data_IF_396680233374
#
_entry.id   IF_396680233374
#
_cell.length_a   1.000
_cell.length_b   1.000
_cell.length_c   1.000
_cell.angle_alpha   90.00
_cell.angle_beta   90.00
_cell.angle_gamma   90.00
#
_symmetry.space_group_name_H-M   'P 1'
#
loop_
_entity.id
_entity.type
_entity.pdbx_description
1 polymer ?
#
# COMPACT_ATOMS: atom_id res chain seq x y z
N UNK A 1 18.89 5.47 39.56
CA UNK A 1 18.01 6.54 38.92
C UNK A 1 19.01 7.10 37.98
N UNK A 2 19.86 6.63 36.79
CA UNK A 2 21.10 6.27 35.83
C UNK A 2 20.25 8.14 34.91
N UNK A 3 21.07 9.17 35.65
CA UNK A 3 21.11 10.46 34.84
C UNK A 3 21.14 10.40 33.43
N UNK A 4 21.08 9.71 32.23
CA UNK A 4 20.99 9.82 30.99
C UNK A 4 21.52 10.94 30.99
N UNK A 5 23.03 11.09 29.45
CA UNK A 5 23.64 12.25 28.96
C UNK A 5 22.25 12.51 28.42
N UNK A 6 22.15 13.75 28.46
CA UNK A 6 21.27 14.62 27.70
C UNK A 6 21.80 14.69 26.84
N UNK A 7 21.60 14.10 25.32
CA UNK A 7 21.95 14.62 24.19
C UNK A 7 21.85 15.57 23.54
N UNK A 8 22.72 16.46 22.97
CA UNK A 8 22.24 17.73 22.47
C UNK A 8 22.22 17.88 21.03
N UNK A 9 21.43 16.49 20.94
CA UNK A 9 21.11 16.49 19.47
C UNK A 9 19.41 16.57 18.80
N UNK A 10 19.67 17.21 17.93
CA UNK A 10 18.31 17.30 16.93
C UNK A 10 17.63 16.18 16.53
N UNK A 11 16.21 16.05 16.46
CA UNK A 11 15.72 15.09 16.03
C UNK A 11 14.66 15.47 14.02
N UNK A 12 15.31 15.40 13.29
CA UNK A 12 14.54 15.96 11.80
C UNK A 12 13.71 14.24 11.24
N UNK A 13 12.87 14.56 11.51
CA UNK A 13 12.01 13.43 10.79
C UNK A 13 11.06 14.35 9.57
N UNK A 14 11.59 13.47 8.46
CA UNK A 14 10.80 13.31 6.97
C UNK A 14 9.84 12.38 7.14
N UNK A 15 8.18 12.60 7.38
CA UNK A 15 7.39 12.19 6.86
C UNK A 15 6.69 12.10 5.44
N UNK A 16 6.61 10.73 5.18
CA UNK A 16 5.98 10.34 4.04
C UNK A 16 4.26 10.43 4.09
N UNK A 17 3.56 10.07 5.06
CA UNK A 17 2.10 10.01 5.08
C UNK A 17 1.60 11.19 5.53
N UNK A 18 1.51 12.14 4.75
CA UNK A 18 0.22 13.45 4.98
C UNK A 18 -0.89 13.46 5.58
N UNK A 19 -1.50 11.96 5.62
CA UNK A 19 -3.02 12.00 6.28
C UNK A 19 -2.06 11.71 8.04
N UNK A 20 -1.28 11.49 8.34
CA UNK A 20 -1.07 11.79 9.83
C UNK A 20 0.13 12.73 10.14
N UNK A 21 0.14 13.74 9.52
CA UNK A 21 1.13 15.11 9.58
C UNK A 21 0.50 15.53 11.36
N UNK A 22 -0.56 15.53 11.99
CA UNK A 22 -0.86 15.95 13.01
C UNK A 22 -0.34 15.40 14.04
N UNK A 23 -0.46 14.00 13.92
CA UNK A 23 -0.58 13.14 14.87
C UNK A 23 1.70 13.10 15.04
N UNK A 24 1.85 13.21 14.35
CA UNK A 24 3.13 13.18 14.21
C UNK A 24 4.15 14.25 14.69
N UNK A 25 2.79 15.94 14.68
CA UNK A 25 3.35 16.81 14.95
C UNK A 25 3.21 17.27 16.71
N UNK A 26 2.16 16.15 17.00
CA UNK A 26 1.91 16.29 18.56
C UNK A 26 2.67 15.05 18.86
N UNK A 27 3.05 13.92 18.05
CA UNK A 27 4.29 13.28 19.36
C UNK A 27 5.08 14.00 19.67
N UNK A 28 5.84 15.04 18.50
CA UNK A 28 7.33 15.47 18.20
C UNK A 28 7.07 16.46 19.45
N UNK A 29 6.29 17.33 19.66
CA UNK A 29 6.09 18.28 21.09
C UNK A 29 5.95 17.58 22.36
N UNK A 30 5.25 16.52 21.71
CA UNK A 30 5.50 15.50 23.45
C UNK A 30 6.87 15.23 23.86
N UNK A 31 7.69 14.42 22.69
CA UNK A 31 8.72 14.41 23.05
C UNK A 31 10.05 15.28 23.80
N UNK A 32 9.58 16.20 22.73
CA UNK A 32 10.39 17.24 23.19
C UNK A 32 10.44 17.98 24.53
N UNK A 33 8.91 18.13 25.10
CA UNK A 33 8.54 18.47 26.14
C UNK A 33 9.30 17.38 27.41
N UNK A 34 9.07 16.24 27.03
CA UNK A 34 9.01 15.21 27.88
C UNK A 34 11.21 15.03 28.13
N UNK A 35 11.90 15.04 27.08
CA UNK A 35 13.13 14.98 27.04
C UNK A 35 14.22 16.05 27.00
N UNK A 36 13.50 17.25 26.55
CA UNK A 36 14.30 18.15 25.90
C UNK A 36 15.07 18.44 24.85
N UNK A 37 14.91 17.33 23.82
CA UNK A 37 15.54 16.79 22.36
C UNK A 37 14.19 17.72 21.60
N UNK A 38 15.31 18.73 20.80
CA UNK A 38 14.15 19.39 19.53
C UNK A 38 13.82 17.81 18.59
N UNK A 39 12.19 17.93 18.59
CA UNK A 39 12.04 17.24 17.41
C UNK A 39 11.34 18.05 16.12
N UNK A 40 11.69 17.89 15.11
CA UNK A 40 11.17 18.47 14.27
C UNK A 40 10.67 17.38 12.76
N UNK A 41 9.62 18.34 12.72
CA UNK A 41 8.55 16.87 11.42
C UNK A 41 8.79 18.19 10.14
N UNK A 42 8.43 17.04 9.00
CA UNK A 42 8.38 17.89 7.86
C UNK A 42 7.75 16.82 6.93
N UNK A 43 6.50 17.25 6.45
CA UNK A 43 6.01 15.63 6.25
C UNK A 43 5.91 16.24 4.10
N UNK A 44 6.19 15.78 3.58
CA UNK A 44 6.14 15.57 2.11
C UNK A 44 4.77 15.36 1.44
N UNK A 45 4.19 16.55 0.54
CA UNK A 45 2.96 16.27 -0.31
C UNK A 45 3.26 15.11 -1.20
N UNK A 46 1.68 14.71 -1.19
CA UNK A 46 0.99 13.09 -1.31
C UNK A 46 2.28 12.93 -2.79
N UNK A 47 2.76 11.81 -3.16
CA UNK A 47 3.17 11.70 -4.49
C UNK A 47 4.71 12.02 -4.86
N UNK A 48 4.88 13.17 -3.76
CA UNK A 48 6.60 13.55 -3.82
C UNK A 48 7.54 13.73 -2.36
N UNK A 49 7.49 12.16 -2.32
CA UNK A 49 8.17 11.89 -1.25
C UNK A 49 9.51 12.08 -1.33
N UNK A 50 9.88 11.24 -2.49
CA UNK A 50 11.31 10.91 -3.26
C UNK A 50 11.95 11.98 -3.40
N UNK A 51 11.53 13.41 -4.29
CA UNK A 51 11.98 14.40 -4.40
C UNK A 51 11.98 15.14 -3.43
N UNK A 52 11.57 14.87 -2.33
CA UNK A 52 11.55 16.15 -1.19
C UNK A 52 12.49 15.27 -0.60
N UNK A 53 12.44 14.45 -0.48
CA UNK A 53 13.83 13.52 0.32
C UNK A 53 15.25 13.40 -0.10
N UNK A 54 15.18 13.52 -1.61
CA UNK A 54 16.45 14.02 -2.38
C UNK A 54 16.83 15.92 -2.04
N UNK A 55 15.82 16.42 -1.97
CA UNK A 55 16.03 17.95 -2.27
C UNK A 55 16.27 18.19 -0.14
N UNK A 56 15.68 17.63 0.54
CA UNK A 56 16.44 18.02 1.88
C UNK A 56 17.43 17.07 2.42
N UNK A 57 18.30 16.00 1.78
CA UNK A 57 19.54 15.45 1.79
C UNK A 57 20.24 16.66 1.20
N UNK A 58 19.99 17.23 0.89
CA UNK A 58 21.08 18.26 0.10
C UNK A 58 20.97 19.30 0.89
N UNK A 59 20.60 19.19 2.07
CA UNK A 59 20.43 20.34 2.64
C UNK A 59 21.37 20.37 4.12
N UNK A 60 22.01 21.32 4.71
CA UNK A 60 23.13 21.22 5.82
C UNK A 60 22.68 20.59 7.05
N UNK A 61 21.29 20.76 7.33
CA UNK A 61 20.21 20.25 8.10
C UNK A 61 19.34 19.20 7.47
N UNK A 62 20.11 18.00 7.42
CA UNK A 62 19.19 16.79 6.74
C UNK A 62 18.46 16.14 7.88
N UNK A 63 17.54 15.70 7.27
CA UNK A 63 16.72 14.31 7.82
C UNK A 63 17.75 13.38 9.01
N UNK A 64 17.29 13.20 9.92
CA UNK A 64 17.97 12.39 10.52
C UNK A 64 17.07 10.95 10.37
N UNK A 65 15.91 11.37 10.23
CA UNK A 65 15.27 9.70 10.32
C UNK A 65 14.47 10.00 8.98
N UNK A 66 14.30 9.13 8.21
CA UNK A 66 13.68 9.15 6.96
C UNK A 66 12.84 7.65 6.10
N UNK A 67 12.00 7.70 5.56
CA UNK A 67 11.76 6.45 5.22
C UNK A 67 12.36 5.80 3.58
N UNK A 68 12.98 4.88 3.86
CA UNK A 68 13.21 4.13 2.64
C UNK A 68 11.87 2.98 1.95
N UNK A 69 11.61 3.32 0.55
CA UNK A 69 10.50 2.89 0.40
C UNK A 69 10.98 1.14 -0.06
N UNK A 70 11.40 0.15 0.81
CA UNK A 70 11.57 -1.23 0.26
C UNK A 70 12.88 -1.41 -0.23
N UNK A 71 13.66 -2.33 -1.06
CA UNK A 71 14.28 -2.50 -1.73
C UNK A 71 15.03 -2.21 -2.31
N UNK A 72 13.97 -1.22 -3.07
CA UNK A 72 14.09 -0.20 -4.09
C UNK A 72 14.77 0.93 -3.47
N UNK A 73 14.16 1.23 -2.28
CA UNK A 73 14.55 2.90 -1.44
C UNK A 73 15.85 2.55 -1.07
N UNK A 74 16.13 1.56 -0.49
CA UNK A 74 17.35 1.18 -0.16
C UNK A 74 18.93 1.35 -0.69
N UNK A 75 18.53 0.86 -1.90
CA UNK A 75 19.69 0.44 -2.85
C UNK A 75 19.70 2.20 -2.98
N UNK A 76 18.76 3.37 -3.47
CA UNK A 76 18.94 4.42 -3.93
C UNK A 76 19.62 5.13 -2.63
N UNK A 77 19.33 5.17 -1.62
CA UNK A 77 19.44 5.44 0.33
C UNK A 77 20.85 4.72 0.95
N UNK A 78 21.37 3.65 0.68
CA UNK A 78 21.77 3.22 1.48
C UNK A 78 23.10 3.55 2.09
N UNK A 79 23.95 4.23 1.24
CA UNK A 79 24.69 5.13 1.72
C UNK A 79 24.45 6.35 2.59
N UNK A 80 23.15 6.88 2.92
CA UNK A 80 22.84 7.47 3.96
C UNK A 80 22.25 6.71 5.37
N UNK A 81 22.35 5.54 5.41
CA UNK A 81 21.51 4.79 6.19
C UNK A 81 22.68 4.34 7.41
N UNK A 82 22.72 4.31 8.73
CA UNK A 82 23.05 4.11 9.85
C UNK A 82 22.68 2.60 9.72
N UNK A 83 23.89 1.17 10.28
CA UNK A 83 23.95 0.24 10.78
C UNK A 83 22.88 0.27 11.65
N UNK A 84 21.47 -0.32 11.94
CA UNK A 84 20.88 -0.59 12.87
C UNK A 84 20.75 -1.72 13.92
N UNK A 85 21.56 -2.72 13.22
CA UNK A 85 21.91 -4.35 13.71
C UNK A 85 22.11 -4.47 15.43
N UNK A 86 23.32 -3.17 15.82
CA UNK A 86 23.05 -2.92 16.99
C UNK A 86 21.99 -1.70 18.50
N UNK A 87 20.88 -1.69 17.32
CA UNK A 87 20.44 -0.70 18.36
C UNK A 87 19.16 -1.45 19.24
N UNK A 88 18.75 -0.64 20.03
CA UNK A 88 18.06 -1.63 21.04
C UNK A 88 16.92 -1.59 20.27
N UNK A 89 16.34 -0.95 18.99
CA UNK A 89 14.90 -1.04 18.69
C UNK A 89 14.84 -2.01 17.61
N UNK A 90 15.79 -2.32 17.11
CA UNK A 90 16.57 -4.02 16.17
C UNK A 90 16.10 -5.06 17.51
N UNK A 91 16.76 -5.03 18.43
CA UNK A 91 16.72 -6.10 19.32
C UNK A 91 14.93 -6.40 19.81
N UNK A 92 14.36 -5.78 19.74
CA UNK A 92 12.68 -5.90 20.24
C UNK A 92 11.89 -6.41 19.05
N UNK A 93 12.41 -6.95 18.14
CA UNK A 93 11.88 -7.24 16.69
C UNK A 93 11.71 -8.57 16.71
N UNK A 94 10.61 -9.40 16.49
CA UNK A 94 10.65 -10.97 16.47
C UNK A 94 10.99 -11.57 15.37
N UNK A 95 10.89 -10.88 14.00
CA UNK A 95 11.64 -11.77 13.03
C UNK A 95 12.46 -10.40 11.90
N UNK A 96 13.08 -11.20 11.52
CA UNK A 96 13.77 -10.23 10.13
C UNK A 96 13.27 -10.24 9.36
N UNK A 97 11.64 -10.13 8.75
CA UNK A 97 10.97 -9.94 8.00
C UNK A 97 10.68 -8.66 7.72
N UNK A 98 11.23 -8.09 9.32
CA UNK A 98 10.65 -6.59 9.64
C UNK A 98 12.09 -5.30 8.92
N UNK A 99 13.18 -5.73 8.63
CA UNK A 99 14.18 -4.59 8.28
C UNK A 99 14.53 -5.19 6.53
N UNK A 100 15.35 -3.92 6.36
CA UNK A 100 15.88 -3.96 5.22
C UNK A 100 16.99 -4.24 5.71
N UNK A 101 18.27 -5.08 4.33
CA UNK A 101 19.44 -5.43 4.73
C UNK A 101 20.22 -4.79 3.69
N UNK A 102 21.58 -4.48 3.72
CA UNK A 102 22.50 -4.33 2.89
C UNK A 102 23.87 -5.09 3.36
N UNK A 103 24.01 -6.78 2.92
CA UNK A 103 24.66 -7.67 3.61
C UNK A 103 24.27 -8.06 5.04
N UNK A 104 24.85 -7.80 5.85
CA UNK A 104 24.93 -7.64 7.17
C UNK A 104 23.95 -6.54 7.92
N UNK A 105 24.30 -5.43 7.43
CA UNK A 105 23.98 -4.03 7.59
C UNK A 105 22.26 -3.83 7.99
N UNK A 106 21.60 -3.79 8.75
CA UNK A 106 20.01 -3.70 8.81
C UNK A 106 19.86 -1.94 8.84
N UNK A 107 19.86 -1.34 7.72
CA UNK A 107 19.35 -0.38 7.36
C UNK A 107 18.20 0.65 7.48
N UNK A 108 17.18 -0.26 7.78
CA UNK A 108 15.79 0.18 8.05
C UNK A 108 15.13 -0.77 8.76
N UNK A 109 14.42 -0.36 9.58
CA UNK A 109 13.39 -1.27 10.58
C UNK A 109 11.86 -0.89 9.65
N UNK A 110 11.05 -1.66 9.84
CA UNK A 110 9.44 -1.27 9.50
C UNK A 110 9.32 -0.71 10.98
N UNK A 111 8.09 0.69 10.67
CA UNK A 111 7.51 0.98 11.76
C UNK A 111 6.44 0.66 11.91
N UNK A 112 5.42 0.04 10.75
CA UNK A 112 4.23 -0.37 10.59
C UNK A 112 3.94 -1.10 10.20
N UNK A 113 2.94 -2.18 10.04
CA UNK A 113 2.88 -3.30 9.50
C UNK A 113 1.77 -2.71 8.41
N UNK A 114 1.26 -2.46 7.24
CA UNK A 114 0.23 -2.04 6.43
C UNK A 114 -0.54 -3.27 5.58
N UNK A 115 -1.54 -3.29 5.13
CA UNK A 115 -2.57 -4.80 5.18
C UNK A 115 -3.46 -4.30 4.01
N UNK A 116 -3.42 -4.96 3.15
CA UNK A 116 -4.92 -4.56 1.78
C UNK A 116 -4.99 -5.58 1.92
N UNK A 117 -6.32 -5.68 1.53
CA UNK A 117 -7.46 -6.92 0.90
C UNK A 117 -8.39 -6.51 0.44
N UNK A 118 -9.66 -7.39 0.05
CA UNK A 118 -11.09 -6.62 -0.66
C UNK A 118 -11.91 -5.66 0.45
N UNK A 119 -12.43 -4.13 0.57
CA UNK A 119 -13.07 -3.51 1.13
C UNK A 119 -14.62 -4.00 0.45
N UNK A 120 -15.81 -3.93 1.18
CA UNK A 120 -16.82 -4.40 0.61
C UNK A 120 -18.15 -3.77 1.14
N UNK A 121 -19.15 -3.43 0.83
CA UNK A 121 -20.63 -2.37 0.91
C UNK A 121 -21.49 -4.09 1.22
N UNK A 122 -21.14 -4.70 2.83
CA UNK A 122 -22.16 -5.03 3.24
C UNK A 122 -23.16 -5.31 3.16
N UNK A 123 -24.32 -4.02 3.06
CA UNK A 123 -25.94 -4.41 2.95
C UNK A 123 -25.94 -4.63 1.24
N UNK A 124 -25.06 -3.94 0.31
CA UNK A 124 -25.64 -4.65 -1.30
C UNK A 124 -25.14 -5.88 -1.18
N UNK A 125 -23.92 -6.28 -1.19
CA UNK A 125 -24.00 -7.75 -0.91
C UNK A 125 -24.98 -9.03 -0.28
N UNK A 126 -24.98 -8.07 0.60
CA UNK A 126 -25.96 -9.13 1.51
C UNK A 126 -27.49 -8.88 0.90
N UNK A 127 -27.76 -7.77 0.00
CA UNK A 127 -29.12 -7.84 -0.72
C UNK A 127 -28.95 -8.65 -1.83
N UNK A 128 -27.73 -8.37 -3.14
CA UNK A 128 -27.25 -9.65 -3.71
C UNK A 128 -27.79 -10.89 -3.44
N UNK A 129 -27.11 -10.92 -2.36
CA UNK A 129 -27.48 -12.88 -2.01
C UNK A 129 -29.07 -12.95 -1.93
N UNK A 130 -29.82 -12.27 -1.75
CA UNK A 130 -31.19 -12.09 -1.58
C UNK A 130 -32.09 -12.78 -3.14
N UNK A 131 -31.28 -12.19 -4.34
CA UNK A 131 -31.62 -12.43 -5.17
C UNK A 131 -31.60 -13.66 -6.18
N UNK A 132 -33.08 -14.03 -6.84
CA UNK A 132 -32.87 -15.40 -6.98
C UNK A 132 -31.66 -15.42 -8.43
N UNK A 133 -31.36 -16.68 -8.26
CA UNK A 133 -30.38 -17.24 -9.00
C UNK A 133 -28.64 -16.70 -8.96
N UNK A 134 -28.77 -15.78 -7.89
CA UNK A 134 -27.26 -14.93 -7.55
C UNK A 134 -26.19 -16.40 -7.24
N UNK A 135 -25.20 -15.84 -7.39
CA UNK A 135 -24.25 -16.96 -7.27
C UNK A 135 -23.58 -17.76 -5.89
N UNK A 136 -24.05 -16.73 -5.16
CA UNK A 136 -24.04 -17.27 -3.04
C UNK A 136 -25.28 -16.68 -2.80
N UNK A 137 -25.31 -17.31 -1.86
CA UNK A 137 -26.82 -17.11 -0.61
C UNK A 137 -26.52 -16.38 0.53
N UNK A 138 -24.34 -16.13 0.73
CA UNK A 138 -24.31 -15.55 1.88
C UNK A 138 -22.62 -15.00 1.98
N UNK A 139 -22.15 -13.88 1.96
CA UNK A 139 -20.68 -13.25 1.42
C UNK A 139 -19.59 -14.54 2.26
N UNK A 140 -19.93 -15.28 3.03
CA UNK A 140 -19.20 -16.38 3.98
C UNK A 140 -18.56 -17.11 2.52
N UNK A 141 -19.33 -17.50 1.43
CA UNK A 141 -18.93 -18.58 0.42
C UNK A 141 -18.01 -17.65 -0.39
N UNK A 142 -17.82 -16.80 -0.54
CA UNK A 142 -16.24 -15.87 -1.21
C UNK A 142 -15.08 -16.07 -0.34
N UNK A 143 -14.48 -17.42 -0.49
CA UNK A 143 -13.45 -17.97 0.17
C UNK A 143 -12.54 -18.41 -0.69
N UNK A 144 -12.65 -17.91 -2.65
CA UNK A 144 -11.39 -18.42 -3.13
C UNK A 144 -11.79 -17.44 -4.11
N UNK A 145 -10.53 -17.16 -5.33
CA UNK A 145 -11.11 -16.64 -6.69
C UNK A 145 -11.89 -16.88 -7.30
N UNK A 146 -12.13 -18.05 -7.64
CA UNK A 146 -13.36 -18.22 -8.46
C UNK A 146 -14.78 -17.81 -8.05
N UNK A 147 -14.99 -18.16 -6.88
CA UNK A 147 -15.76 -17.52 -6.39
C UNK A 147 -16.30 -15.74 -6.52
N UNK A 148 -15.02 -15.30 -5.84
CA UNK A 148 -15.03 -13.91 -6.09
C UNK A 148 -15.34 -13.32 -7.23
N UNK A 149 -14.88 -13.98 -8.58
CA UNK A 149 -14.78 -13.32 -9.97
C UNK A 149 -16.62 -14.11 -10.47
N UNK A 150 -16.49 -15.22 -10.05
CA UNK A 150 -18.08 -15.40 -10.62
C UNK A 150 -18.87 -14.34 -9.95
N UNK A 151 -18.51 -13.82 -8.89
CA UNK A 151 -19.77 -13.01 -7.91
C UNK A 151 -19.88 -11.70 -8.93
N UNK A 152 -18.38 -10.97 -9.15
CA UNK A 152 -18.25 -9.85 -9.71
C UNK A 152 -18.53 -10.29 -11.21
N UNK A 153 -18.52 -10.70 -11.81
CA UNK A 153 -19.20 -10.98 -13.20
C UNK A 153 -20.71 -11.25 -12.89
N UNK A 154 -21.34 -11.93 -12.05
CA UNK A 154 -23.09 -12.08 -12.12
C UNK A 154 -23.36 -10.37 -11.99
N UNK A 155 -22.77 -10.10 -10.88
CA UNK A 155 -22.65 -8.36 -10.55
C UNK A 155 -23.44 -7.72 -11.61
N UNK A 156 -21.88 -7.13 -12.16
CA UNK A 156 -21.78 -6.93 -13.27
C UNK A 156 -22.48 -6.80 -14.09
N UNK A 157 -23.05 -7.96 -14.99
CA UNK A 157 -23.67 -8.54 -15.53
C UNK A 157 -25.60 -8.19 -15.51
N UNK A 158 -25.72 -7.87 -14.16
CA UNK A 158 -26.99 -7.53 -13.46
C UNK A 158 -27.10 -6.59 -13.05
N UNK A 159 -25.90 -5.34 -12.94
CA UNK A 159 -26.45 -3.86 -12.60
C UNK A 159 -28.07 -3.44 -12.27
N UNK A 160 -28.86 -3.28 -13.98
CA UNK A 160 -29.63 -2.85 -13.73
C UNK A 160 -30.71 -3.40 -13.09
N UNK A 161 -30.51 -4.79 -12.94
CA UNK A 161 -32.10 -5.71 -12.74
C UNK A 161 -31.66 -5.32 -10.70
N UNK A 162 -30.30 -4.85 -10.45
CA UNK A 162 -29.61 -5.16 -8.90
C UNK A 162 -30.38 -3.66 -8.38
N UNK A 163 -29.77 -2.60 -9.28
CA UNK A 163 -30.49 -1.15 -8.78
C UNK A 163 -32.03 -0.80 -8.91
N UNK A 164 -32.88 -1.63 -10.10
CA UNK A 164 -34.05 -1.27 -10.22
C UNK A 164 -34.87 -2.07 -8.63
N UNK A 165 -34.15 -3.20 -8.49
CA UNK A 165 -34.59 -3.79 -7.16
C UNK A 165 -34.52 -3.26 -5.80
N UNK A 166 -32.97 -2.80 -5.67
CA UNK A 166 -33.25 -2.39 -4.17
C UNK A 166 -33.01 -0.72 -4.40
N UNK A 167 -33.04 -0.10 -5.39
CA UNK A 167 -33.23 1.17 -5.60
C UNK A 167 -31.67 1.68 -5.51
N UNK A 168 -30.65 0.88 -5.86
CA UNK A 168 -29.36 1.37 -5.81
C UNK A 168 -28.51 2.69 -7.21
N UNK A 169 -27.87 2.81 -7.35
CA UNK A 169 -26.96 3.43 -8.30
C UNK A 169 -25.54 2.86 -9.19
N UNK A 170 -25.66 1.68 -9.02
CA UNK A 170 -24.78 1.35 -9.23
C UNK A 170 -23.87 1.25 -10.42
N UNK A 171 -22.46 1.20 -10.59
CA UNK A 171 -22.24 1.05 -12.19
C UNK A 171 -20.61 0.29 -12.42
N UNK A 172 -20.61 -0.72 -11.12
CA UNK A 172 -19.80 -1.74 -11.30
C UNK A 172 -20.02 -2.55 -10.09
N UNK A 173 -19.30 -3.69 -10.20
CA UNK A 173 -19.21 -4.44 -9.58
C UNK A 173 -18.14 -4.14 -8.24
N UNK A 174 -16.93 -3.71 -8.42
CA UNK A 174 -16.14 -2.84 -8.45
C UNK A 174 -16.07 -1.49 -8.43
N UNK A 175 -15.35 -0.74 -7.33
CA UNK A 175 -14.64 0.99 -7.83
C UNK A 175 -13.23 0.36 -7.71
N UNK A 176 -12.57 0.86 -8.91
CA UNK A 176 -11.23 0.81 -9.28
C UNK A 176 -10.73 2.03 -9.68
N UNK A 177 -9.53 2.49 -9.26
CA UNK A 177 -8.68 3.25 -9.84
C UNK A 177 -7.97 2.95 -11.15
N UNK A 178 -7.85 3.80 -12.46
CA UNK A 178 -7.21 3.79 -13.16
C UNK A 178 -5.61 3.60 -13.37
N UNK A 179 -4.82 3.87 -14.29
CA UNK A 179 -3.27 3.41 -14.73
C UNK A 179 -2.79 4.53 -14.71
N UNK A 180 -3.18 6.23 -14.10
CA UNK A 180 -2.49 7.32 -14.24
C UNK A 180 -1.39 7.42 -12.93
N UNK A 181 -0.24 7.85 -13.27
CA UNK A 181 0.86 7.66 -12.59
C UNK A 181 0.72 8.28 -11.11
N UNK A 182 -0.60 8.11 -10.60
CA UNK A 182 -0.84 8.38 -9.05
C UNK A 182 -1.39 7.11 -8.52
N UNK A 183 -2.17 6.94 -9.35
CA UNK A 183 -2.96 5.62 -8.55
C UNK A 183 -2.50 4.27 -9.38
N UNK A 184 -1.90 4.26 -10.21
CA UNK A 184 -1.71 2.68 -10.59
C UNK A 184 -0.68 1.73 -9.80
N UNK A 185 -0.29 2.45 -8.99
CA UNK A 185 0.36 1.17 -8.09
C UNK A 185 -0.34 0.69 -7.60
N UNK A 186 -1.77 0.69 -6.77
CA UNK A 186 -2.75 -0.25 -6.42
C UNK A 186 -2.46 -1.50 -7.35
N UNK A 187 -2.59 -1.40 -8.56
CA UNK A 187 -3.12 -2.53 -9.33
C UNK A 187 -1.64 -2.95 -9.61
N UNK A 188 -0.64 -2.51 -10.30
CA UNK A 188 0.88 -2.75 -9.87
C UNK A 188 1.46 -3.50 -9.18
N UNK A 189 1.63 -3.12 -7.90
CA UNK A 189 1.78 -3.33 -7.22
C UNK A 189 1.24 -4.43 -5.51
N UNK A 190 -0.25 -4.29 -5.94
CA UNK A 190 -0.89 -5.41 -5.28
C UNK A 190 -1.54 -6.27 -5.79
N UNK A 191 -1.46 -6.45 -7.22
CA UNK A 191 -2.26 -7.24 -7.97
C UNK A 191 -1.54 -8.22 -8.93
N UNK A 192 -0.90 -7.14 -9.54
CA UNK A 192 -0.46 -7.65 -11.11
C UNK A 192 1.04 -8.25 -10.49
N UNK A 193 1.56 -7.88 -9.70
CA UNK A 193 2.93 -8.52 -9.18
C UNK A 193 2.47 -10.15 -8.66
N UNK A 194 1.40 -10.53 -7.97
CA UNK A 194 1.10 -11.99 -7.78
C UNK A 194 1.57 -13.22 -8.52
N UNK A 195 1.15 -12.75 -10.04
CA UNK A 195 1.78 -14.03 -10.96
C UNK A 195 2.91 -14.00 -11.46
N UNK A 196 3.92 -12.40 -11.01
CA UNK A 196 5.07 -12.71 -11.32
C UNK A 196 5.92 -13.09 -10.00
N UNK A 197 5.16 -12.95 -9.18
CA UNK A 197 5.79 -13.76 -7.55
C UNK A 197 5.76 -15.34 -7.80
N UNK A 198 4.58 -15.73 -8.13
CA UNK A 198 4.56 -17.31 -8.51
C UNK A 198 5.46 -17.85 -9.37
N UNK A 199 5.74 -16.88 -11.07
CA UNK A 199 6.78 -17.27 -11.67
C UNK A 199 8.12 -17.35 -10.64
N UNK A 200 8.62 -16.37 -10.21
CA UNK A 200 9.84 -16.48 -9.28
C UNK A 200 10.08 -17.34 -8.38
N UNK A 201 8.55 -17.93 -7.63
CA UNK A 201 8.70 -18.73 -6.57
C UNK A 201 8.79 -20.66 -7.35
N UNK A 202 8.13 -20.87 -8.78
CA UNK A 202 8.22 -21.66 -9.80
C UNK A 202 9.92 -21.65 -10.01
N UNK A 203 10.50 -21.06 -10.04
CA UNK A 203 11.98 -20.95 -10.56
C UNK A 203 12.98 -20.60 -9.73
N UNK A 204 12.58 -20.30 -8.33
CA UNK A 204 13.65 -20.17 -7.26
C UNK A 204 14.43 -19.47 -7.58
N UNK A 205 13.91 -18.07 -7.87
CA UNK A 205 14.79 -16.96 -8.11
C UNK A 205 14.14 -16.47 -7.71
N UNK A 206 15.20 -15.06 -7.09
CA UNK A 206 14.53 -13.98 -6.40
C UNK A 206 14.05 -12.43 -7.17
N UNK A 207 15.21 -12.47 -8.75
CA UNK A 207 14.98 -11.25 -9.67
C UNK A 207 15.36 -11.91 -11.22
N UNK A 208 15.13 -10.97 -12.28
CA UNK A 208 14.92 -11.69 -13.65
C UNK A 208 14.97 -10.33 -14.69
N UNK A 209 15.93 -10.17 -15.55
CA UNK A 209 15.44 -9.25 -16.73
C UNK A 209 14.43 -9.13 -17.55
N UNK A 210 13.61 -10.40 -17.54
CA UNK A 210 12.57 -10.72 -18.41
C UNK A 210 11.47 -12.20 -17.53
N UNK A 211 10.58 -11.46 -17.85
CA UNK A 211 9.17 -12.94 -17.14
C UNK A 211 9.04 -13.26 -18.36
N UNK A 212 9.05 -14.69 -17.74
CA UNK A 212 8.04 -15.39 -19.59
C UNK A 212 6.45 -15.87 -19.38
N UNK A 213 6.01 -15.21 -18.73
CA UNK A 213 4.53 -14.54 -18.76
C UNK A 213 3.58 -16.37 -18.49
N UNK A 214 4.67 -17.00 -17.46
CA UNK A 214 3.90 -18.23 -16.99
C UNK A 214 2.25 -18.38 -16.83
N UNK A 215 2.19 -17.25 -15.48
CA UNK A 215 0.55 -16.62 -15.37
C UNK A 215 -0.19 -15.91 -15.91
N UNK A 216 0.12 -15.71 -17.57
CA UNK A 216 -0.66 -14.69 -18.38
C UNK A 216 -2.08 -14.40 -18.01
N UNK A 217 -2.57 -15.83 -17.90
CA UNK A 217 -3.96 -15.97 -18.07
C UNK A 217 -4.71 -15.67 -16.15
N UNK A 218 -3.71 -15.84 -15.19
CA UNK A 218 -4.16 -15.46 -13.96
C UNK A 218 -4.11 -13.74 -14.04
N UNK A 219 -2.95 -13.24 -14.92
CA UNK A 219 -3.10 -11.67 -14.76
C UNK A 219 -4.46 -11.34 -15.42
N UNK A 220 -4.47 -11.67 -16.72
CA UNK A 220 -5.87 -11.50 -17.53
C UNK A 220 -7.40 -11.40 -16.20
N UNK A 221 -7.40 -12.52 -15.66
CA UNK A 221 -8.48 -12.78 -15.01
C UNK A 221 -8.20 -11.40 -13.69
N UNK A 222 -7.22 -11.59 -13.14
CA UNK A 222 -7.21 -10.22 -12.32
C UNK A 222 -7.13 -8.65 -12.85
N UNK A 223 -6.90 -8.80 -14.14
CA UNK A 223 -7.06 -7.34 -14.83
C UNK A 223 -8.70 -7.45 -15.20
N UNK A 224 -9.40 -8.38 -15.64
CA UNK A 224 -10.76 -8.41 -15.54
C UNK A 224 -11.41 -8.26 -14.41
N UNK A 225 -11.09 -8.45 -13.49
CA UNK A 225 -12.09 -8.17 -11.84
C UNK A 225 -11.38 -6.64 -11.65
N UNK A 226 -10.16 -6.12 -11.81
CA UNK A 226 -10.00 -5.00 -11.31
C UNK A 226 -10.25 -3.44 -12.67
N UNK A 227 -10.83 -4.18 -13.82
CA UNK A 227 -11.08 -2.99 -14.67
C UNK A 227 -12.45 -3.60 -15.30
N UNK A 228 -12.59 -4.43 -15.54
CA UNK A 228 -13.42 -5.06 -17.11
C UNK A 228 -14.79 -5.60 -15.76
N UNK A 229 -14.71 -6.02 -14.23
CA UNK A 229 -16.36 -5.65 -13.71
C UNK A 229 -16.04 -4.33 -12.79
N UNK A 230 -15.75 -3.37 -13.28
CA UNK A 230 -15.53 -2.19 -12.50
C UNK A 230 -16.37 -0.84 -12.68
N UNK A 231 -16.16 0.05 -12.18
CA UNK A 231 -16.08 1.71 -12.64
C UNK A 231 -15.31 2.05 -13.62
N UNK A 232 -14.51 1.48 -13.80
CA UNK A 232 -12.85 1.94 -14.40
C UNK A 232 -13.11 1.34 -15.58
N UNK A 233 -14.58 1.98 -16.80
CA UNK A 233 -14.26 1.60 -18.06
C UNK A 233 -12.64 2.14 -18.93
N UNK A 234 -12.39 1.38 -20.08
CA UNK A 234 -11.10 1.53 -20.84
C UNK A 234 -11.33 3.17 -21.08
N UNK A 235 -12.02 4.08 -20.74
CA UNK A 235 -11.75 5.55 -21.53
C UNK A 235 -11.45 6.33 -20.61
N UNK A 236 -11.34 5.31 -19.31
CA UNK A 236 -10.97 5.99 -17.88
C UNK A 236 -9.33 6.26 -17.36
N UNK A 237 -8.84 4.73 -17.87
CA UNK A 237 -7.82 4.24 -17.73
C UNK A 237 -6.83 5.02 -17.30
N UNK A 238 -6.47 6.08 -17.84
CA UNK A 238 -5.54 6.96 -18.02
C UNK A 238 -5.84 8.15 -17.02
N UNK A 239 -6.96 8.34 -16.14
CA UNK A 239 -7.59 9.83 -15.87
C UNK A 239 -8.23 9.37 -14.67
N UNK A 240 -9.03 8.19 -14.45
CA UNK A 240 -9.35 7.56 -12.98
C UNK A 240 -8.55 7.74 -11.82
N UNK A 241 -8.48 8.52 -11.01
CA UNK A 241 -7.91 8.80 -9.60
C UNK A 241 -8.29 7.72 -8.30
N UNK A 242 -7.31 7.28 -7.84
CA UNK A 242 -7.61 6.80 -7.23
C UNK A 242 -9.33 7.30 -6.03
N UNK A 243 -8.63 9.07 -5.68
CA UNK A 243 -9.50 9.56 -4.81
C UNK A 243 -11.28 9.52 -5.35
N UNK A 244 -11.34 9.14 -6.57
CA UNK A 244 -12.52 9.57 -7.34
C UNK A 244 -13.32 8.04 -7.47
N UNK A 245 -12.25 6.98 -7.41
CA UNK A 245 -12.60 5.28 -7.13
C UNK A 245 -13.20 5.30 -6.15
N UNK A 246 -12.63 6.54 -5.00
CA UNK A 246 -12.79 5.87 -3.31
C UNK A 246 -14.11 7.06 -2.77
N UNK A 247 -14.62 7.79 -3.47
CA UNK A 247 -15.93 8.30 -3.69
C UNK A 247 -17.11 8.14 -4.12
N UNK A 248 -16.71 6.79 -5.21
CA UNK A 248 -18.04 5.76 -5.89
C UNK A 248 -18.58 5.19 -4.74
#
# INVERSE_FOLDING_TARGET
>A
TAKGDKSSGKVYYLNFKPEQDQQWQDLAAKYTAETGTEVTVITAADGTYEQTLKSEMAKSEAPTLFQVNGPVGLANWKDYCMDLSGSELYSHLTSDDFVLKDGNAVQGIAYVIETYGIIYNKTILNDYCTMDNAVISSVDEINNFATLKAVADDIQSRLDEINDKFGYDLQGAFTSAGMDGSSDWRFKTHLANLPIYYEYKDKGIDSTDAIEGTYLDNYKQIWDLYITDSTCDPGMLSSKTGDEAESE
#
